data_IF_435469452416
#
_entry.id   IF_435469452416
#
_cell.length_a   1.000
_cell.length_b   1.000
_cell.length_c   1.000
_cell.angle_alpha   90.00
_cell.angle_beta   90.00
_cell.angle_gamma   90.00
#
_symmetry.space_group_name_H-M   'P 1'
#
loop_
_entity.id
_entity.type
_entity.pdbx_description
1 polymer ?
#
# COMPACT_ATOMS: atom_id res chain seq x y z
N UNK A 1 -3.73 16.13 2.04
CA UNK A 1 -4.01 15.54 0.66
C UNK A 1 -2.98 14.79 0.50
N UNK A 2 -2.91 13.40 -0.29
CA UNK A 2 -1.04 12.69 -0.92
C UNK A 2 -0.54 14.04 -1.49
N UNK A 3 0.34 14.52 -1.79
CA UNK A 3 0.53 14.66 -3.26
C UNK A 3 0.69 14.53 -4.47
N UNK A 4 0.44 14.84 -5.21
CA UNK A 4 0.28 14.13 -7.00
C UNK A 4 1.17 13.46 -7.57
N UNK A 5 2.83 13.59 -6.96
CA UNK A 5 3.90 13.20 -7.04
C UNK A 5 3.76 11.86 -6.64
N UNK A 6 3.35 11.57 -5.33
CA UNK A 6 3.59 10.35 -5.07
C UNK A 6 2.39 9.07 -5.90
N UNK A 7 2.04 9.57 -7.17
CA UNK A 7 1.37 8.58 -8.02
C UNK A 7 2.99 8.02 -8.97
N UNK A 8 3.74 8.68 -8.91
CA UNK A 8 5.00 8.03 -9.66
C UNK A 8 5.65 7.08 -8.28
N UNK A 9 5.42 5.89 -8.59
CA UNK A 9 6.07 4.70 -7.89
C UNK A 9 7.80 5.45 -7.35
N UNK A 10 8.75 5.59 -8.41
CA UNK A 10 10.14 6.10 -8.57
C UNK A 10 10.42 6.81 -7.23
N UNK A 11 9.63 7.88 -7.50
CA UNK A 11 9.76 9.11 -6.65
C UNK A 11 8.98 8.75 -5.01
N UNK A 12 7.62 8.44 -4.63
CA UNK A 12 6.94 7.67 -4.04
C UNK A 12 8.43 7.04 -3.16
N UNK A 13 8.89 5.75 -3.38
CA UNK A 13 9.64 4.89 -2.93
C UNK A 13 11.02 5.29 -2.44
N UNK A 14 11.88 6.43 -3.65
CA UNK A 14 13.04 7.18 -2.99
C UNK A 14 12.79 8.41 -1.77
N UNK A 15 11.53 8.61 -1.71
CA UNK A 15 11.29 9.47 -1.06
C UNK A 15 10.84 8.95 0.85
N UNK A 16 10.38 7.57 0.36
CA UNK A 16 10.27 6.64 2.05
C UNK A 16 11.55 6.00 2.04
N UNK A 17 12.87 5.98 1.51
CA UNK A 17 14.18 5.74 1.59
C UNK A 17 14.69 6.42 2.26
N UNK A 18 14.29 7.61 1.79
CA UNK A 18 14.88 9.01 1.98
C UNK A 18 14.59 9.19 3.59
N UNK A 19 13.35 9.35 4.13
CA UNK A 19 12.92 9.34 5.32
C UNK A 19 13.51 8.24 6.29
N UNK A 20 13.63 7.10 5.91
CA UNK A 20 14.06 5.87 6.78
C UNK A 20 15.66 5.76 6.85
N UNK A 21 16.29 6.40 7.53
CA UNK A 21 17.58 6.96 7.72
C UNK A 21 18.60 5.87 8.70
N UNK A 22 17.81 4.83 9.02
CA UNK A 22 18.64 3.72 10.07
C UNK A 22 18.84 2.13 9.03
N UNK A 23 20.05 1.82 9.43
CA UNK A 23 20.05 0.55 8.36
C UNK A 23 18.87 -0.66 8.77
N UNK A 24 18.09 -0.49 9.57
CA UNK A 24 17.25 -1.50 10.27
C UNK A 24 15.61 -0.75 9.89
N UNK A 25 15.94 0.19 9.35
CA UNK A 25 14.30 0.81 8.66
C UNK A 25 13.32 -0.38 8.22
N UNK A 26 12.20 0.12 8.69
CA UNK A 26 11.45 -0.75 7.67
C UNK A 26 10.46 0.13 6.69
N UNK A 27 10.93 0.06 5.32
CA UNK A 27 10.68 0.70 4.29
C UNK A 27 8.96 0.37 4.09
N UNK A 28 8.61 -0.73 3.97
CA UNK A 28 7.06 -0.97 2.81
C UNK A 28 6.76 -1.99 4.19
N UNK A 29 5.37 -1.81 4.56
CA UNK A 29 4.17 -3.05 4.82
C UNK A 29 4.01 -3.78 3.65
N UNK A 30 4.06 -5.04 3.36
CA UNK A 30 3.95 -5.82 2.25
C UNK A 30 2.36 -6.69 3.17
N UNK A 31 1.18 -6.75 1.98
CA UNK A 31 0.43 -8.01 1.91
C UNK A 31 0.45 -8.31 1.19
N UNK A 32 0.01 -9.87 1.04
CA UNK A 32 -0.51 -10.48 -0.31
C UNK A 32 -1.51 -11.44 -0.06
N UNK A 33 -2.87 -11.10 -0.86
CA UNK A 33 -4.38 -11.42 -0.84
C UNK A 33 -4.37 -12.43 -2.13
N UNK A 34 -5.38 -13.45 -1.83
CA UNK A 34 -5.83 -13.92 -3.10
C UNK A 34 -6.91 -13.43 -3.79
N UNK A 35 -7.27 -13.48 -4.59
CA UNK A 35 -8.57 -13.04 -5.07
C UNK A 35 -9.61 -13.98 -5.86
N UNK A 36 -10.89 -13.71 -5.60
CA UNK A 36 -11.94 -14.06 -6.49
C UNK A 36 -11.59 -14.62 -7.76
N UNK A 37 -11.60 -16.37 -8.03
CA UNK A 37 -11.38 -17.09 -9.22
C UNK A 37 -12.31 -16.62 -10.01
N UNK A 38 -13.67 -16.37 -9.76
CA UNK A 38 -15.16 -16.13 -9.83
C UNK A 38 -15.22 -14.68 -10.31
N UNK A 39 -14.71 -13.74 -10.57
CA UNK A 39 -14.62 -12.60 -10.45
C UNK A 39 -13.96 -12.38 -11.68
N UNK A 40 -14.30 -11.55 -12.66
CA UNK A 40 -13.28 -10.67 -13.67
C UNK A 40 -12.53 -9.25 -13.31
N UNK A 41 -11.29 -9.41 -14.16
CA UNK A 41 -10.47 -8.48 -13.56
C UNK A 41 -10.88 -7.06 -13.68
N UNK A 42 -11.82 -6.49 -13.70
CA UNK A 42 -12.84 -5.34 -13.62
C UNK A 42 -13.22 -5.30 -11.81
N UNK A 43 -14.34 -6.25 -11.60
CA UNK A 43 -14.76 -6.57 -10.17
C UNK A 43 -13.71 -6.84 -9.32
N UNK A 44 -12.19 -7.71 -9.84
CA UNK A 44 -11.19 -7.89 -8.82
C UNK A 44 -10.39 -6.95 -8.59
N UNK A 45 -10.53 -5.71 -9.67
CA UNK A 45 -9.60 -4.29 -9.40
C UNK A 45 -10.32 -3.15 -8.43
N UNK A 46 -11.88 -3.32 -8.97
CA UNK A 46 -12.48 -2.58 -8.24
C UNK A 46 -12.94 -3.02 -6.56
N UNK A 47 -12.76 -4.35 -6.15
CA UNK A 47 -13.11 -4.99 -4.83
C UNK A 47 -11.84 -4.56 -4.16
N UNK A 48 -10.09 -4.65 -4.78
CA UNK A 48 -8.79 -4.36 -4.18
C UNK A 48 -8.90 -2.86 -4.26
N UNK A 49 -9.36 -1.94 -4.81
CA UNK A 49 -8.96 -0.61 -4.17
C UNK A 49 -10.07 -0.41 -3.77
N UNK A 50 -11.18 -1.10 -3.44
CA UNK A 50 -12.46 -0.70 -2.60
C UNK A 50 -11.47 -0.90 -0.95
N UNK A 51 -11.50 -2.18 -0.73
CA UNK A 51 -10.30 -2.57 0.23
C UNK A 51 -9.17 -1.61 0.93
N UNK A 52 -8.29 -1.35 -0.05
CA UNK A 52 -6.99 -0.83 -0.32
C UNK A 52 -7.51 0.60 0.41
N UNK A 53 -8.64 1.38 0.02
CA UNK A 53 -9.29 2.65 0.55
C UNK A 53 -9.77 2.50 1.55
N UNK A 54 -10.46 2.10 2.12
CA UNK A 54 -11.14 1.81 3.03
C UNK A 54 -10.18 1.47 4.37
N UNK A 55 -9.55 0.07 4.22
CA UNK A 55 -8.58 0.01 5.31
C UNK A 55 -6.81 0.65 5.47
N UNK A 56 -6.60 1.47 4.19
CA UNK A 56 -5.42 1.98 4.57
C UNK A 56 -5.07 3.13 4.03
N UNK A 57 -5.97 3.85 2.77
CA UNK A 57 -5.77 4.81 2.61
C UNK A 57 -6.34 5.93 3.11
N UNK A 58 -7.52 5.95 3.37
CA UNK A 58 -8.56 6.49 4.70
C UNK A 58 -7.55 6.93 5.79
N UNK A 59 -6.84 5.64 6.08
CA UNK A 59 -5.92 6.24 7.47
C UNK A 59 -4.65 7.14 7.36
N UNK A 60 -4.26 7.82 5.81
CA UNK A 60 -3.52 8.37 5.60
C UNK A 60 -2.19 7.55 4.62
N UNK A 61 -2.36 6.26 4.86
CA UNK A 61 -0.87 5.53 4.22
C UNK A 61 -1.18 5.79 2.47
N UNK A 62 -0.38 5.48 2.10
CA UNK A 62 0.20 5.71 0.52
C UNK A 62 0.11 4.06 0.23
N UNK A 63 -0.69 3.15 -0.84
CA UNK A 63 -0.40 2.48 -1.14
C UNK A 63 -0.58 1.98 -2.59
N UNK A 64 0.76 1.03 -3.29
CA UNK A 64 1.27 0.36 -4.37
C UNK A 64 1.05 -0.84 -4.35
N UNK A 65 -0.14 -1.48 -5.94
CA UNK A 65 -0.32 -2.76 -5.37
C UNK A 65 -0.51 -2.92 -7.02
N UNK A 66 0.02 -4.52 -7.09
CA UNK A 66 -0.14 -5.27 -8.55
C UNK A 66 -1.13 -6.33 -8.05
N UNK A 67 -1.26 -6.92 -9.70
CA UNK A 67 -2.26 -7.92 -9.27
C UNK A 67 -1.31 -8.71 -10.48
N UNK A 68 -1.35 -10.27 -9.86
CA UNK A 68 -0.43 -11.20 -10.72
C UNK A 68 -1.29 -12.30 -11.41
N UNK A 69 -1.52 -13.01 -12.26
CA UNK A 69 -2.14 -14.00 -12.63
C UNK A 69 -1.46 -14.86 -13.42
N UNK A 70 -0.29 -15.74 -13.13
CA UNK A 70 0.26 -16.46 -13.58
C UNK A 70 -0.34 -17.71 -14.63
N UNK A 71 -0.79 -17.87 -14.35
CA UNK A 71 -2.17 -19.40 -14.80
C UNK A 71 -2.90 -19.49 -14.93
N UNK A 72 -3.82 -18.35 -14.56
CA UNK A 72 -5.60 -18.58 -14.23
C UNK A 72 -6.16 -19.45 -13.08
N UNK A 73 -4.94 -19.29 -11.82
CA UNK A 73 -5.47 -20.77 -10.99
C UNK A 73 -5.61 -19.72 -9.61
N UNK A 74 -4.94 -18.90 -9.31
CA UNK A 74 -4.70 -17.77 -7.89
C UNK A 74 -4.38 -17.05 -8.48
N UNK A 75 -5.67 -16.00 -8.90
CA UNK A 75 -5.04 -14.41 -8.92
C UNK A 75 -4.96 -14.08 -7.55
N UNK A 76 -3.94 -13.31 -7.24
CA UNK A 76 -3.84 -12.65 -6.16
C UNK A 76 -2.74 -10.93 -6.33
N UNK A 77 -2.88 -10.59 -5.24
CA UNK A 77 -2.21 -8.90 -5.23
C UNK A 77 -1.05 -8.91 -4.34
N UNK A 78 -0.30 -8.03 -5.12
CA UNK A 78 0.98 -7.75 -3.42
C UNK A 78 0.11 -6.15 -3.39
N UNK A 79 0.53 -6.11 -2.71
CA UNK A 79 0.35 -4.34 -2.04
C UNK A 79 1.19 -3.69 -0.78
N UNK A 80 1.17 -3.04 -1.14
CA UNK A 80 3.28 -2.17 -0.50
C UNK A 80 2.46 -0.68 0.28
N UNK A 81 2.42 -0.86 1.49
CA UNK A 81 1.74 0.29 2.41
C UNK A 81 3.29 0.90 2.54
N UNK A 82 3.26 2.04 2.71
CA UNK A 82 3.86 3.11 3.38
C UNK A 82 3.96 2.96 5.11
N UNK A 83 4.91 2.87 5.60
CA UNK A 83 5.43 2.70 6.70
C UNK A 83 4.89 3.98 8.17
N UNK A 84 4.88 5.08 7.18
CA UNK A 84 4.36 6.20 7.68
C UNK A 84 2.82 6.69 7.16
N UNK A 85 2.09 7.52 7.72
CA UNK A 85 0.81 7.79 7.16
C UNK A 85 1.14 9.38 6.88
N UNK A 86 0.70 10.24 5.83
CA UNK A 86 0.80 11.55 5.79
C UNK A 86 -0.23 12.46 6.40
N UNK A 87 0.37 13.61 6.99
CA UNK A 87 -0.24 14.76 7.06
C UNK A 87 -1.02 15.30 6.14
N UNK A 88 -1.80 16.22 6.83
CA UNK A 88 -2.54 17.01 5.24
C UNK A 88 -2.16 17.64 4.69
N UNK A 89 -1.32 18.24 5.07
CA UNK A 89 0.09 19.13 4.07
C UNK A 89 0.83 18.01 3.19
N UNK A 90 0.75 16.83 3.62
CA UNK A 90 1.47 15.97 2.91
C UNK A 90 2.93 15.46 3.01
N UNK A 91 3.21 16.07 4.37
CA UNK A 91 4.44 15.76 4.97
C UNK A 91 4.34 14.52 5.46
N UNK A 92 5.20 13.64 5.78
CA UNK A 92 5.37 12.21 6.73
C UNK A 92 5.39 12.13 8.06
N UNK A 93 4.17 11.53 8.42
CA UNK A 93 4.01 11.49 10.22
C UNK A 93 5.06 10.60 10.67
N UNK A 94 5.28 10.66 12.15
CA UNK A 94 5.23 9.58 13.08
C UNK A 94 5.26 7.81 12.66
N UNK A 95 5.54 7.14 12.82
CA UNK A 95 5.63 5.34 12.18
C UNK A 95 4.42 5.28 13.34
N UNK A 96 3.52 4.57 12.62
CA UNK A 96 2.58 3.88 13.43
C UNK A 96 2.84 2.94 14.15
N UNK A 97 2.66 3.01 15.79
CA UNK A 97 3.23 2.17 17.02
C UNK A 97 2.05 0.34 17.01
N UNK A 98 2.61 -0.45 16.42
CA UNK A 98 1.88 -1.62 16.70
C UNK A 98 1.45 -1.81 17.79
N UNK A 99 -0.42 -2.35 17.59
CA UNK A 99 -0.47 -2.76 18.96
C UNK A 99 -1.38 -4.43 18.78
N UNK A 100 -0.93 -5.20 19.44
CA UNK A 100 -1.54 -6.66 19.81
C UNK A 100 -2.84 -6.53 20.04
N UNK A 101 -3.89 -6.71 19.43
CA UNK A 101 -5.07 -7.14 20.02
C UNK A 101 -4.51 -8.79 20.53
N UNK A 102 -4.65 -9.03 21.72
CA UNK A 102 -4.98 -10.15 22.29
C UNK A 102 -6.10 -10.16 23.23
#
# INVERSE_FOLDING_TARGET
>A
MAPPEWKNREQLWNAVETAEKTKDSRLAREFVVALPVELDKGSNISLLQNFIQKNFVDMGMCADFAIHDTDGHNPHAHILLTVRPLNENGTWQYKNRKRYLC
#
